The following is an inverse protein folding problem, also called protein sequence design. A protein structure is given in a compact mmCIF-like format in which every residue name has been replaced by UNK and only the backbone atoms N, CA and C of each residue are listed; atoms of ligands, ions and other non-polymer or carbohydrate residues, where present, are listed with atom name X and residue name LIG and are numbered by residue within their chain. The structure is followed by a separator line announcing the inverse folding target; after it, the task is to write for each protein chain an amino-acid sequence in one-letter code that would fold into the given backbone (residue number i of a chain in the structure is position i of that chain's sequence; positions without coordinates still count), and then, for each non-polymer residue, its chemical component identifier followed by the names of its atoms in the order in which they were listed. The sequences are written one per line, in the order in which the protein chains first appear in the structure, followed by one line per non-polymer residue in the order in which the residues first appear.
data_IF_179255519886
#
_entry.id   IF_179255519886
#
_cell.length_a   1.000
_cell.length_b   1.000
_cell.length_c   1.000
_cell.angle_alpha   90.00
_cell.angle_beta   90.00
_cell.angle_gamma   90.00
#
_symmetry.space_group_name_H-M   'P 1'
#
loop_
_entity.id
_entity.type
_entity.pdbx_description
1 polymer ?
#
# COMPACT_ATOMS: atom_id res chain seq x y z
N UNK A 1 -38.14 41.44 46.30
CA UNK A 1 -37.50 42.98 46.11
C UNK A 1 -36.80 42.39 45.28
N UNK A 2 -36.83 42.42 43.67
CA UNK A 2 -36.51 42.68 42.57
C UNK A 2 -35.22 42.37 41.94
N UNK A 3 -35.57 41.35 41.07
CA UNK A 3 -34.98 41.59 39.41
C UNK A 3 -34.97 42.66 39.24
N UNK A 4 -33.96 42.49 37.78
CA UNK A 4 -33.51 41.45 36.92
C UNK A 4 -31.86 42.22 36.25
N UNK A 5 -31.76 41.11 34.93
CA UNK A 5 -31.24 41.24 33.44
C UNK A 5 -30.68 40.31 33.31
N UNK A 6 -31.10 39.40 32.29
CA UNK A 6 -31.48 39.24 30.76
C UNK A 6 -30.36 40.29 29.99
N UNK A 7 -29.34 39.50 29.55
CA UNK A 7 -29.50 40.07 28.14
C UNK A 7 -28.71 39.21 27.14
N UNK A 8 -29.59 38.47 26.56
CA UNK A 8 -29.11 37.67 24.98
C UNK A 8 -28.28 38.54 24.24
N UNK A 9 -27.00 37.46 23.84
CA UNK A 9 -26.47 37.92 22.54
C UNK A 9 -26.01 36.33 22.24
N UNK A 10 -27.03 36.61 20.72
CA UNK A 10 -27.01 35.51 19.58
C UNK A 10 -25.42 35.85 19.08
N UNK A 11 -24.66 34.73 18.57
CA UNK A 11 -23.88 34.82 18.06
C UNK A 11 -23.65 33.67 17.08
N UNK A 12 -24.00 33.81 15.64
CA UNK A 12 -23.74 33.54 14.38
C UNK A 12 -22.68 31.98 14.71
N UNK A 13 -24.09 31.21 13.78
CA UNK A 13 -24.12 29.86 13.45
C UNK A 13 -23.17 29.98 12.10
N UNK A 14 -22.05 29.52 12.04
CA UNK A 14 -20.88 29.46 10.96
C UNK A 14 -21.24 28.27 10.80
N UNK A 15 -21.83 27.71 9.51
CA UNK A 15 -22.04 26.06 9.22
C UNK A 15 -20.79 25.75 8.72
N UNK A 16 -19.62 25.15 8.89
CA UNK A 16 -18.74 24.64 8.96
C UNK A 16 -18.89 23.08 7.97
N UNK A 17 -18.85 22.78 6.60
CA UNK A 17 -19.39 21.38 5.83
C UNK A 17 -18.50 20.38 6.65
N UNK A 18 -18.87 19.31 7.11
CA UNK A 18 -18.36 17.84 7.15
C UNK A 18 -17.01 17.78 6.65
N UNK A 19 -15.67 17.92 7.10
CA UNK A 19 -14.71 17.37 6.54
C UNK A 19 -14.62 16.03 6.79
N UNK A 20 -15.12 14.98 5.55
CA UNK A 20 -14.79 13.67 5.87
C UNK A 20 -13.48 13.16 6.55
N UNK A 21 -14.11 12.36 7.27
CA UNK A 21 -12.98 11.20 7.98
C UNK A 21 -11.46 10.93 8.26
N UNK A 22 -10.90 12.05 8.47
CA UNK A 22 -9.78 11.41 9.46
C UNK A 22 -10.13 11.10 10.88
N UNK A 23 -10.25 9.54 10.99
CA UNK A 23 -10.16 9.12 12.28
C UNK A 23 -9.45 9.29 12.91
N UNK A 24 -10.02 10.04 14.21
CA UNK A 24 -9.15 11.16 15.54
C UNK A 24 -7.94 9.63 15.96
N UNK A 25 -6.96 9.58 15.20
CA UNK A 25 -5.77 8.87 16.01
C UNK A 25 -4.94 9.41 17.39
N UNK A 26 -5.74 10.98 17.77
CA UNK A 26 -4.99 11.62 18.50
C UNK A 26 -4.99 11.31 19.76
N UNK A 27 -5.92 10.29 20.48
CA UNK A 27 -5.85 10.05 21.89
C UNK A 27 -4.73 8.59 22.31
N UNK A 28 -4.30 8.03 21.34
CA UNK A 28 -3.06 6.38 21.38
C UNK A 28 -2.37 6.95 22.52
N UNK A 29 -1.50 7.68 22.70
CA UNK A 29 -0.29 7.54 23.05
C UNK A 29 -0.06 8.67 24.19
N UNK A 30 -0.68 9.48 25.43
CA UNK A 30 -0.47 10.12 26.32
C UNK A 30 1.00 9.48 27.23
N UNK A 31 1.21 8.15 27.07
CA UNK A 31 2.52 7.37 28.29
C UNK A 31 2.65 6.49 27.32
N UNK A 32 3.46 6.54 26.06
CA UNK A 32 3.79 5.11 25.40
C UNK A 32 5.65 4.56 25.85
N UNK A 33 5.77 3.54 25.60
CA UNK A 33 7.04 2.69 25.41
C UNK A 33 7.51 2.39 24.39
N UNK A 34 8.49 2.36 23.72
CA UNK A 34 9.60 1.84 22.75
C UNK A 34 10.66 0.80 23.12
N UNK A 35 9.76 -0.58 22.28
CA UNK A 35 10.85 -1.75 22.47
C UNK A 35 11.33 -2.11 21.27
N UNK A 36 12.84 -2.11 21.36
CA UNK A 36 14.26 -2.45 20.49
C UNK A 36 14.17 -4.05 20.18
N UNK A 37 13.49 -4.53 19.28
CA UNK A 37 13.43 -5.60 18.92
C UNK A 37 14.96 -6.30 17.40
N UNK A 38 15.84 -7.12 18.24
CA UNK A 38 16.66 -7.64 17.48
C UNK A 38 16.11 -8.93 16.34
N UNK A 39 15.92 -9.04 15.13
CA UNK A 39 15.46 -9.93 13.97
C UNK A 39 16.45 -10.56 12.81
N UNK A 40 16.93 -11.10 12.97
CA UNK A 40 18.32 -11.90 12.95
C UNK A 40 18.03 -12.26 11.27
N UNK A 41 16.49 -12.14 11.05
CA UNK A 41 15.86 -13.09 10.16
C UNK A 41 15.28 -12.06 8.87
N UNK A 42 15.63 -10.74 9.00
CA UNK A 42 14.85 -9.58 8.80
C UNK A 42 15.72 -9.33 7.75
N UNK A 43 15.87 -9.69 6.81
CA UNK A 43 16.47 -9.59 5.66
C UNK A 43 16.37 -9.04 4.19
N UNK A 44 15.03 -8.40 3.83
CA UNK A 44 14.21 -7.61 3.26
C UNK A 44 12.62 -7.52 3.31
N UNK A 45 12.50 -6.65 2.30
CA UNK A 45 11.11 -5.78 2.64
C UNK A 45 9.90 -7.08 2.88
N UNK A 46 10.27 -8.34 2.66
CA UNK A 46 8.98 -9.22 2.64
C UNK A 46 8.74 -9.37 4.30
N UNK A 47 10.09 -9.42 5.10
CA UNK A 47 9.92 -9.63 6.47
C UNK A 47 9.42 -8.19 7.52
N UNK A 48 9.52 -7.15 6.79
CA UNK A 48 8.92 -6.21 7.10
C UNK A 48 7.68 -6.26 6.82
N UNK A 49 7.05 -6.73 6.15
CA UNK A 49 5.61 -6.57 5.67
C UNK A 49 4.94 -7.70 6.36
N UNK A 50 5.66 -9.07 6.77
CA UNK A 50 5.34 -9.61 7.38
C UNK A 50 5.34 -9.52 9.17
N UNK A 51 5.84 -8.31 9.94
CA UNK A 51 6.03 -7.87 10.80
C UNK A 51 4.58 -7.42 11.21
N UNK A 52 4.39 -5.67 10.04
CA UNK A 52 3.36 -5.27 10.39
C UNK A 52 2.07 -5.80 10.05
N UNK A 53 1.84 -6.97 9.37
CA UNK A 53 0.92 -7.71 9.51
C UNK A 53 0.07 -8.12 10.68
N UNK A 54 1.44 -8.87 11.28
CA UNK A 54 1.16 -9.34 12.50
C UNK A 54 1.27 -8.70 13.88
N UNK A 55 1.11 -6.96 13.32
CA UNK A 55 1.04 -6.72 14.85
C UNK A 55 -0.03 -5.63 14.39
N UNK A 56 -0.17 -5.43 12.99
CA UNK A 56 -1.60 -4.81 13.05
C UNK A 56 -3.03 -4.81 13.35
N UNK A 57 -3.25 -5.99 14.05
CA UNK A 57 -4.04 -6.72 14.71
C UNK A 57 -4.18 -6.01 16.22
N UNK A 58 -3.31 -5.36 16.72
CA UNK A 58 -3.16 -5.20 18.11
C UNK A 58 -3.66 -3.50 18.01
N UNK A 59 -4.21 -3.16 19.48
CA UNK A 59 -5.00 -1.80 19.64
C UNK A 59 -4.60 -1.85 20.65
N UNK A 60 -4.34 -0.24 21.28
CA UNK A 60 -3.81 0.87 19.99
C UNK A 60 -2.90 0.37 19.34
N UNK A 61 -3.27 1.12 18.20
CA UNK A 61 -2.18 1.32 16.75
C UNK A 61 -1.11 1.38 17.00
N UNK A 62 0.27 0.15 16.83
CA UNK A 62 0.83 0.52 17.34
C UNK A 62 2.30 1.08 16.12
N UNK A 63 3.32 2.10 16.63
CA UNK A 63 4.07 2.26 15.25
C UNK A 63 5.29 1.61 14.75
N UNK A 64 6.02 1.72 13.89
CA UNK A 64 7.25 0.82 13.48
C UNK A 64 8.10 1.47 12.82
N UNK A 65 9.47 1.08 13.17
CA UNK A 65 10.38 1.60 12.58
C UNK A 65 11.26 0.76 12.45
N UNK A 66 11.70 0.57 11.25
CA UNK A 66 12.42 -1.10 10.86
C UNK A 66 14.47 -0.34 10.18
N UNK A 67 15.02 -0.27 10.25
CA UNK A 67 16.45 -0.62 10.38
C UNK A 67 17.07 -2.18 9.65
N UNK A 68 16.72 -2.78 8.69
CA UNK A 68 16.76 -3.47 7.86
C UNK A 68 18.09 -3.81 7.66
N UNK A 69 18.80 -2.84 7.36
CA UNK A 69 20.77 -3.40 7.19
C UNK A 69 20.93 -3.82 8.64
N UNK A 70 20.08 -3.05 10.09
CA UNK A 70 20.83 -3.71 11.00
C UNK A 70 20.31 -4.59 11.56
N UNK A 71 18.90 -5.27 10.88
CA UNK A 71 18.46 -5.88 11.55
C UNK A 71 17.78 -5.18 12.83
N UNK A 72 17.03 -4.71 12.98
CA UNK A 72 16.50 -3.92 13.92
C UNK A 72 15.03 -3.65 13.65
N UNK A 73 14.18 -3.22 14.59
CA UNK A 73 13.10 -3.66 14.61
C UNK A 73 12.76 -2.61 15.99
N UNK A 74 11.80 -0.96 15.95
CA UNK A 74 11.35 -0.45 17.13
C UNK A 74 10.22 -0.42 16.80
N UNK A 75 9.22 -0.61 18.22
CA UNK A 75 8.34 -1.03 17.91
C UNK A 75 7.27 0.30 19.12
N UNK A 76 6.86 1.09 18.66
CA UNK A 76 6.14 2.25 20.03
C UNK A 76 4.88 1.60 20.21
N UNK A 77 4.28 1.85 21.54
CA UNK A 77 3.41 1.00 21.75
C UNK A 77 2.73 1.40 23.25
N UNK A 78 1.54 1.12 23.70
CA UNK A 78 0.94 1.68 24.65
C UNK A 78 1.17 0.72 25.92
N UNK A 79 0.35 0.05 26.48
CA UNK A 79 0.41 -1.09 27.34
C UNK A 79 0.37 -2.49 27.19
N UNK A 80 0.68 -2.59 25.38
CA UNK A 80 0.32 -3.55 24.79
C UNK A 80 1.62 -5.08 24.55
N UNK A 81 2.77 -4.32 25.31
CA UNK A 81 4.19 -5.28 25.36
C UNK A 81 3.62 -6.78 24.94
N UNK A 82 3.31 -7.38 26.29
CA UNK A 82 3.52 -9.18 26.32
C UNK A 82 2.07 -9.17 24.57
N UNK A 83 1.47 -8.75 24.27
CA UNK A 83 0.80 -8.92 22.85
C UNK A 83 1.69 -9.04 21.95
N UNK A 84 2.93 -7.93 21.88
CA UNK A 84 3.47 -7.71 21.14
C UNK A 84 4.63 -8.71 20.50
N UNK A 85 5.33 -9.04 21.84
CA UNK A 85 6.44 -9.69 22.27
C UNK A 85 5.76 -11.34 21.71
N UNK A 86 4.81 -11.81 22.09
CA UNK A 86 4.33 -12.97 21.27
C UNK A 86 4.02 -13.30 19.96
N UNK A 87 3.66 -11.77 19.42
CA UNK A 87 2.83 -11.93 17.82
C UNK A 87 4.54 -11.96 17.13
N UNK A 88 5.77 -11.19 17.76
CA UNK A 88 7.08 -11.11 17.20
C UNK A 88 7.41 -13.00 17.47
N UNK A 89 7.05 -13.35 18.57
CA UNK A 89 8.15 -14.34 18.32
C UNK A 89 7.20 -15.50 17.64
N UNK A 90 5.88 -15.30 17.80
CA UNK A 90 4.88 -16.37 16.49
C UNK A 90 5.44 -16.19 14.81
N UNK A 91 6.26 -15.32 14.59
CA UNK A 91 7.10 -15.13 12.87
C UNK A 91 7.92 -15.87 12.80
N UNK A 92 8.63 -16.48 14.04
CA UNK A 92 9.93 -17.47 13.71
C UNK A 92 10.73 -16.60 13.12
N UNK A 93 10.92 -15.35 13.03
CA UNK A 93 12.08 -14.27 12.49
C UNK A 93 13.29 -14.54 13.59
N UNK A 94 13.16 -15.38 14.56
CA UNK A 94 14.08 -15.23 16.05
C UNK A 94 14.30 -13.43 16.35
N UNK A 95 13.29 -12.97 16.45
CA UNK A 95 13.05 -11.22 17.50
C UNK A 95 13.57 -11.39 18.35
N UNK A 96 14.28 -10.63 18.96
CA UNK A 96 14.80 -11.14 20.57
C UNK A 96 14.79 -9.57 20.83
N UNK A 97 14.00 -9.20 22.24
CA UNK A 97 14.11 -7.68 22.91
C UNK A 97 15.24 -7.18 23.16
N UNK A 98 15.91 -6.19 23.07
CA UNK A 98 17.42 -5.74 23.24
C UNK A 98 17.07 -5.00 24.53
N UNK A 99 15.65 -4.36 24.54
CA UNK A 99 15.43 -3.21 25.49
C UNK A 99 14.63 -2.60 25.36
N UNK A 100 13.92 -2.11 26.16
CA UNK A 100 12.45 -1.54 26.05
C UNK A 100 12.28 0.02 26.97
N UNK A 101 12.07 1.08 26.83
CA UNK A 101 12.47 2.31 26.94
C UNK A 101 11.08 3.28 27.20
N UNK A 102 10.60 4.27 28.09
CA UNK A 102 9.48 4.87 28.39
C UNK A 102 9.37 5.79 26.19
N UNK A 103 8.68 5.76 26.06
CA UNK A 103 8.64 6.90 24.66
C UNK A 103 8.48 8.33 25.04
N UNK A 104 9.60 8.96 24.96
CA UNK A 104 9.32 10.59 24.26
C UNK A 104 8.33 10.70 23.44
N UNK A 105 7.77 12.23 23.87
CA UNK A 105 6.46 12.79 23.02
C UNK A 105 7.59 12.96 21.66
N UNK A 106 8.37 13.53 21.72
CA UNK A 106 9.68 13.91 20.52
C UNK A 106 10.07 12.48 19.69
N UNK A 107 10.14 11.20 20.22
CA UNK A 107 10.08 9.83 19.87
C UNK A 107 8.77 9.96 18.52
N UNK A 108 7.66 9.81 19.31
CA UNK A 108 6.44 9.66 18.52
C UNK A 108 6.58 10.27 17.62
N UNK A 109 6.62 11.82 18.06
CA UNK A 109 6.56 12.24 16.37
C UNK A 109 7.37 12.06 15.59
N UNK A 110 8.59 11.92 15.75
CA UNK A 110 9.39 11.32 14.70
C UNK A 110 8.93 10.22 13.75
N UNK A 111 8.66 9.48 14.66
CA UNK A 111 8.01 7.83 14.25
C UNK A 111 6.81 7.83 13.04
N UNK A 112 5.95 9.01 13.58
CA UNK A 112 5.28 9.12 12.96
C UNK A 112 5.71 10.32 11.11
N UNK A 113 5.82 10.76 11.62
CA UNK A 113 6.67 11.81 10.46
C UNK A 113 7.62 11.14 9.43
N UNK A 114 8.16 10.02 9.93
CA UNK A 114 8.77 8.95 9.26
C UNK A 114 7.92 7.82 8.52
N UNK A 115 7.14 7.65 9.17
CA UNK A 115 5.61 7.22 8.68
C UNK A 115 5.37 7.55 7.73
N UNK A 116 4.64 8.27 8.06
CA UNK A 116 3.68 10.01 6.77
C UNK A 116 4.20 10.05 5.69
N UNK A 117 5.96 10.01 5.63
CA UNK A 117 7.19 10.56 4.20
C UNK A 117 7.43 9.37 3.86
N UNK A 118 7.57 7.89 4.70
CA UNK A 118 7.73 6.66 3.76
C UNK A 118 6.49 6.47 2.57
N UNK A 119 5.15 6.28 3.25
CA UNK A 119 3.74 6.24 2.75
C UNK A 119 3.91 7.67 1.61
N UNK A 120 4.28 8.95 1.65
CA UNK A 120 4.27 9.75 0.26
C UNK A 120 5.10 9.50 -0.41
N UNK A 121 6.16 8.84 -0.45
CA UNK A 121 7.67 8.27 -1.00
C UNK A 121 6.72 7.14 -1.98
N UNK A 122 6.27 6.38 -1.36
CA UNK A 122 5.82 4.66 -1.88
C UNK A 122 3.91 5.45 -2.79
N UNK A 123 3.58 6.05 -2.15
CA UNK A 123 2.20 6.77 -3.10
C UNK A 123 2.94 7.47 -4.58
N UNK A 124 3.81 8.27 -4.20
CA UNK A 124 4.24 8.76 -5.40
C UNK A 124 5.03 7.63 -6.92
N UNK A 125 5.90 6.80 -5.80
CA UNK A 125 6.05 5.46 -7.24
C UNK A 125 5.22 5.28 -7.59
N UNK A 126 3.77 4.78 -6.57
CA UNK A 126 2.68 4.06 -7.14
C UNK A 126 1.76 4.75 -8.10
N UNK A 127 1.74 6.26 -8.09
CA UNK A 127 1.05 6.91 -9.08
C UNK A 127 1.82 7.05 -10.32
N UNK A 128 3.51 7.19 -10.38
CA UNK A 128 4.30 7.12 -12.01
C UNK A 128 3.90 5.86 -12.29
N UNK A 129 3.83 4.49 -11.58
CA UNK A 129 3.92 3.04 -12.10
C UNK A 129 2.10 3.36 -12.95
N UNK A 130 1.44 3.72 -12.12
CA UNK A 130 -0.05 3.31 -12.90
C UNK A 130 -0.12 4.59 -13.88
N UNK A 131 0.49 5.71 -13.59
CA UNK A 131 0.50 6.35 -14.98
C UNK A 131 1.10 6.05 -16.21
N UNK A 132 2.48 5.52 -16.33
CA UNK A 132 3.28 4.84 -17.13
C UNK A 132 2.77 3.24 -18.03
N UNK A 133 1.74 2.54 -17.06
CA UNK A 133 0.96 1.57 -17.67
C UNK A 133 -0.06 1.59 -17.94
N UNK A 134 -0.98 2.40 -17.05
CA UNK A 134 -2.30 3.34 -18.36
C UNK A 134 -1.93 3.92 -19.52
N UNK A 135 -0.66 5.09 -19.57
CA UNK A 135 -0.59 5.64 -20.70
C UNK A 135 -0.43 4.49 -21.84
N UNK A 136 0.61 3.37 -21.36
CA UNK A 136 1.18 2.28 -22.17
C UNK A 136 0.22 1.35 -22.53
N UNK A 137 -1.06 0.99 -22.05
CA UNK A 137 -2.44 0.39 -22.19
C UNK A 137 -2.77 1.13 -23.11
N UNK A 138 -3.51 2.08 -23.15
CA UNK A 138 -4.13 2.94 -24.40
C UNK A 138 -3.53 2.52 -25.23
N UNK A 139 -1.72 3.21 -25.55
CA UNK A 139 -1.10 3.18 -26.71
C UNK A 139 -0.95 1.82 -27.60
N UNK A 140 -0.72 0.98 -26.72
CA UNK A 140 -0.50 -0.57 -27.16
C UNK A 140 -2.02 -1.35 -27.52
N UNK A 141 -3.00 -1.08 -26.91
CA UNK A 141 -4.47 -0.99 -27.80
C UNK A 141 -4.76 -0.42 -28.84
N UNK A 142 -4.55 0.75 -28.84
CA UNK A 142 -4.78 1.34 -29.83
C UNK A 142 -4.30 0.67 -31.22
N UNK A 143 -2.69 0.81 -31.12
CA UNK A 143 -2.12 0.05 -32.24
C UNK A 143 -2.16 -1.21 -32.23
N UNK A 144 -2.57 -1.99 -31.62
CA UNK A 144 -3.25 -3.10 -31.71
C UNK A 144 -4.38 -3.69 -32.56
N UNK A 145 -5.36 -2.69 -32.03
CA UNK A 145 -6.53 -2.50 -32.93
C UNK A 145 -6.36 -2.43 -34.35
N UNK A 146 -5.47 -0.92 -34.40
CA UNK A 146 -5.01 -0.67 -35.85
C UNK A 146 -4.26 -1.62 -36.52
N UNK A 147 -3.19 -2.19 -36.29
CA UNK A 147 -2.79 -3.14 -36.65
C UNK A 147 -3.17 -4.94 -36.74
N UNK A 148 -4.98 -4.89 -36.04
CA UNK A 148 -5.14 -6.27 -35.93
C UNK A 148 -4.55 -7.37 -35.29
N UNK A 149 -3.32 -6.64 -34.68
CA UNK A 149 -2.28 -7.64 -34.01
C UNK A 149 -2.94 -7.83 -32.43
N UNK A 150 -3.27 -9.06 -32.48
CA UNK A 150 -3.84 -9.88 -31.09
C UNK A 150 -2.73 -9.45 -30.33
N UNK A 151 -1.23 -9.85 -30.78
CA UNK A 151 -0.20 -9.74 -29.96
C UNK A 151 -0.43 -8.91 -28.65
N UNK A 152 -0.19 -7.04 -29.12
CA UNK A 152 -0.29 -6.03 -28.93
C UNK A 152 -1.67 -6.10 -28.06
N UNK A 153 -2.72 -6.62 -28.36
CA UNK A 153 -3.52 -6.47 -27.83
C UNK A 153 -3.63 -7.25 -25.87
N UNK A 154 -3.32 -8.60 -26.55
CA UNK A 154 -2.82 -9.38 -25.11
C UNK A 154 -1.59 -8.59 -24.36
N UNK A 155 -0.60 -7.91 -24.70
CA UNK A 155 0.69 -7.10 -24.24
C UNK A 155 -0.59 -5.91 -23.78
N UNK A 156 -1.02 -4.93 -24.50
CA UNK A 156 -2.06 -4.12 -23.79
C UNK A 156 -2.87 -4.98 -22.32
N UNK A 157 -3.22 -5.70 -22.45
CA UNK A 157 -4.26 -6.05 -21.04
C UNK A 157 -3.24 -6.31 -19.83
N UNK A 158 -2.16 -6.83 -20.11
CA UNK A 158 -0.96 -7.02 -19.37
C UNK A 158 -0.78 -5.57 -18.79
N UNK A 159 -0.61 -4.46 -19.34
CA UNK A 159 -0.43 -2.96 -18.56
C UNK A 159 -1.36 -2.92 -18.07
N UNK A 160 -3.08 -3.36 -18.64
CA UNK A 160 -4.18 -2.79 -18.38
C UNK A 160 -4.22 -3.80 -16.70
N UNK A 161 -3.42 -5.10 -16.60
CA UNK A 161 -3.85 -5.42 -15.07
C UNK A 161 -2.83 -4.75 -13.99
N UNK A 162 -1.52 -4.27 -14.50
CA UNK A 162 -0.63 -3.61 -13.75
C UNK A 162 -1.17 -2.45 -13.33
N UNK A 163 -1.37 -1.53 -14.29
CA UNK A 163 -2.24 -0.15 -14.10
C UNK A 163 -3.36 -0.54 -13.00
N UNK A 164 -4.06 -1.64 -12.52
CA UNK A 164 -5.28 -1.89 -12.14
C UNK A 164 -4.66 -2.61 -10.32
N UNK A 165 -3.31 -3.13 -10.60
CA UNK A 165 -2.87 -3.66 -9.24
C UNK A 165 -2.13 -2.39 -8.56
N UNK A 166 -1.40 -1.60 -9.41
CA UNK A 166 -0.90 -0.46 -8.65
C UNK A 166 -1.85 0.73 -8.20
N UNK A 167 -3.15 0.82 -8.65
CA UNK A 167 -4.08 2.20 -8.85
C UNK A 167 -4.69 1.01 -7.36
N UNK A 168 -5.18 -0.37 -6.73
CA UNK A 168 -5.19 -0.85 -5.69
C UNK A 168 -4.37 -0.95 -4.97
N UNK A 169 -3.22 -1.05 -4.75
CA UNK A 169 -2.37 -0.53 -4.06
C UNK A 169 -2.56 0.93 -3.71
N UNK A 170 -2.35 1.79 -5.02
CA UNK A 170 -2.71 3.34 -3.98
C UNK A 170 -3.30 3.38 -3.09
N UNK A 171 -4.98 3.32 -3.70
CA UNK A 171 -5.88 3.23 -2.56
C UNK A 171 -5.54 2.35 -1.66
N UNK A 172 -4.88 1.49 -1.53
CA UNK A 172 -4.64 0.95 0.26
C UNK A 172 -3.60 1.41 1.47
N UNK A 173 -2.74 1.78 0.55
CA UNK A 173 -1.39 3.30 0.94
C UNK A 173 -2.40 3.74 1.71
N UNK A 174 -3.78 4.45 1.72
CA UNK A 174 -4.07 5.59 2.89
C UNK A 174 -5.34 4.80 3.51
N UNK A 175 -4.88 3.26 3.81
CA UNK A 175 -5.88 2.60 4.53
C UNK A 175 -5.41 1.50 5.12
N UNK A 176 -6.48 1.24 6.11
CA UNK A 176 -5.72 0.24 7.17
C UNK A 176 -5.77 -1.43 6.49
N UNK A 177 -4.49 -2.47 7.05
CA UNK A 177 -3.96 -3.77 6.11
C UNK A 177 -4.75 -4.12 5.99
N UNK A 178 -6.37 -4.66 6.51
CA UNK A 178 -7.39 -5.36 5.78
C UNK A 178 -7.96 -4.98 4.80
N UNK A 179 -7.40 -3.79 4.26
CA UNK A 179 -7.78 -3.58 2.84
C UNK A 179 -7.06 -3.34 1.96
N UNK A 180 -5.74 -3.13 2.47
CA UNK A 180 -4.00 -4.03 1.64
C UNK A 180 -4.72 -5.53 1.50
N UNK A 181 -4.89 -5.95 2.32
CA UNK A 181 -5.22 -7.92 1.93
C UNK A 181 -5.86 -7.75 0.83
N UNK A 182 -7.36 -7.32 1.06
CA UNK A 182 -8.40 -7.22 -0.03
C UNK A 182 -8.09 -6.62 -1.55
N UNK A 183 -7.51 -6.25 -1.21
CA UNK A 183 -6.48 -5.39 -2.42
C UNK A 183 -5.49 -6.28 -3.17
N UNK A 184 -4.45 -7.02 -2.41
CA UNK A 184 -3.90 -8.15 -2.61
C UNK A 184 -4.36 -9.41 -3.16
N UNK A 185 -5.66 -9.81 -2.86
CA UNK A 185 -6.61 -10.41 -3.18
C UNK A 185 -6.93 -10.63 -4.67
N UNK A 186 -7.95 -9.02 -4.87
CA UNK A 186 -8.51 -8.29 -6.09
C UNK A 186 -7.57 -8.59 -6.83
N UNK A 187 -6.29 -8.23 -6.56
CA UNK A 187 -5.46 -7.79 -7.82
C UNK A 187 -5.22 -9.74 -8.23
N UNK A 188 -4.75 -10.08 -7.31
CA UNK A 188 -4.12 -11.91 -7.70
C UNK A 188 -5.44 -12.45 -8.95
N UNK A 189 -6.91 -12.24 -8.72
CA UNK A 189 -8.03 -12.80 -8.99
C UNK A 189 -7.42 -12.06 -10.30
N UNK A 190 -7.98 -11.06 -10.38
CA UNK A 190 -8.03 -10.47 -12.10
C UNK A 190 -6.24 -10.58 -12.78
N UNK A 191 -5.31 -11.06 -12.21
CA UNK A 191 -4.07 -11.52 -12.76
C UNK A 191 -4.35 -12.96 -13.32
N UNK A 192 -4.98 -13.83 -12.56
CA UNK A 192 -5.33 -15.45 -12.77
C UNK A 192 -6.59 -15.23 -14.04
N UNK A 193 -7.52 -14.16 -13.95
CA UNK A 193 -8.47 -14.14 -15.38
C UNK A 193 -8.12 -13.63 -15.96
N UNK A 194 -6.94 -12.82 -16.28
CA UNK A 194 -6.30 -12.16 -17.40
C UNK A 194 -5.24 -13.21 -18.06
N UNK A 195 -4.19 -14.14 -17.42
CA UNK A 195 -3.43 -15.08 -17.46
C UNK A 195 -4.09 -16.27 -18.12
N UNK A 196 -5.33 -16.81 -17.70
CA UNK A 196 -6.27 -17.82 -18.21
C UNK A 196 -6.68 -17.19 -19.71
N UNK A 197 -7.08 -15.56 -19.97
CA UNK A 197 -7.59 -14.94 -21.21
C UNK A 197 -6.61 -15.13 -22.34
N UNK A 198 -5.69 -14.71 -21.35
CA UNK A 198 -4.27 -14.78 -22.40
C UNK A 198 -4.04 -16.22 -22.96
N UNK A 199 -3.67 -17.49 -21.97
CA UNK A 199 -3.41 -18.92 -22.38
C UNK A 199 -5.04 -19.47 -23.59
N UNK A 200 -5.98 -19.14 -23.30
CA UNK A 200 -6.83 -19.66 -24.29
C UNK A 200 -6.94 -19.14 -25.80
N UNK A 201 -6.30 -17.33 -25.76
CA UNK A 201 -6.53 -16.75 -26.88
C UNK A 201 -4.80 -17.40 -27.90
N UNK A 202 -3.85 -18.18 -26.59
CA UNK A 202 -2.91 -18.62 -27.71
C UNK A 202 -3.08 -19.62 -27.63
N UNK A 203 -4.17 -20.96 -27.53
CA UNK A 203 -4.48 -22.04 -27.68
C UNK A 203 -6.03 -21.92 -28.73
N UNK A 204 -6.15 -20.74 -28.63
CA UNK A 204 -7.11 -20.94 -30.36
C UNK A 204 -5.93 -20.24 -31.59
N UNK A 205 -5.31 -19.53 -31.56
CA UNK A 205 -4.58 -19.22 -32.12
C UNK A 205 -3.56 -20.48 -33.01
N UNK A 206 -2.91 -21.01 -31.57
CA UNK A 206 -2.43 -22.02 -32.19
C UNK A 206 -3.15 -23.17 -32.95
N UNK A 207 -4.47 -23.39 -32.58
CA UNK A 207 -5.39 -24.28 -33.64
C UNK A 207 -5.66 -23.93 -34.96
N UNK A 208 -5.87 -22.48 -35.01
CA UNK A 208 -6.87 -22.09 -36.00
C UNK A 208 -6.13 -20.84 -36.96
N UNK A 209 -4.69 -21.01 -36.67
CA UNK A 209 -3.35 -20.31 -36.85
C UNK A 209 -3.73 -18.93 -36.98
N UNK A 210 -2.53 -17.56 -37.30
CA UNK A 210 -2.73 -16.50 -37.14
C UNK A 210 -1.65 -15.70 -38.08
N UNK A 211 -1.77 -14.73 -38.78
CA UNK A 211 -1.59 -14.08 -39.77
C UNK A 211 -0.91 -12.54 -39.39
N UNK A 212 0.32 -12.30 -38.13
CA UNK A 212 0.66 -11.08 -37.42
C UNK A 212 1.57 -10.09 -38.81
N UNK A 213 0.87 -9.06 -38.87
CA UNK A 213 1.67 -7.91 -39.25
C UNK A 213 3.53 -7.94 -38.44
N UNK A 214 4.18 -8.69 -38.86
CA UNK A 214 5.51 -8.53 -38.36
C UNK A 214 6.23 -7.05 -38.10
N UNK A 215 6.21 -6.50 -38.97
CA UNK A 215 6.99 -5.43 -39.16
C UNK A 215 6.56 -3.91 -37.95
N UNK A 216 5.14 -4.13 -37.64
CA UNK A 216 4.73 -3.40 -36.61
C UNK A 216 5.11 -3.99 -35.05
N UNK A 217 5.34 -5.38 -35.10
CA UNK A 217 5.50 -5.79 -34.12
C UNK A 217 6.82 -5.94 -33.58
N UNK A 218 7.37 -5.40 -34.34
CA UNK A 218 8.98 -5.67 -34.48
C UNK A 218 9.38 -4.01 -33.94
N UNK A 219 9.11 -3.18 -34.40
CA UNK A 219 9.11 -1.88 -34.46
C UNK A 219 8.76 -1.15 -32.72
N UNK A 220 7.40 -1.68 -32.39
CA UNK A 220 6.58 -1.54 -31.30
C UNK A 220 7.56 -2.66 -29.94
N UNK A 221 7.88 -3.68 -30.52
CA UNK A 221 8.97 -4.01 -29.46
C UNK A 221 10.25 -3.06 -28.84
N UNK A 222 10.82 -2.40 -29.72
CA UNK A 222 12.18 -2.09 -29.49
C UNK A 222 11.40 -0.87 -28.68
N UNK A 223 10.51 -0.21 -29.06
CA UNK A 223 10.26 0.91 -28.46
C UNK A 223 9.36 0.06 -26.67
N UNK A 224 8.97 -0.70 -26.55
CA UNK A 224 8.38 -1.07 -25.66
C UNK A 224 9.88 -1.64 -24.38
N UNK A 225 11.19 -1.98 -25.40
CA UNK A 225 12.53 -2.26 -24.81
C UNK A 225 12.31 -0.86 -24.41
N UNK A 226 12.91 0.23 -24.76
CA UNK A 226 13.44 1.16 -24.50
C UNK A 226 12.49 1.99 -23.11
N UNK A 227 11.36 2.19 -23.08
CA UNK A 227 10.45 2.37 -22.05
C UNK A 227 10.74 1.56 -20.65
#
# INVERSE_FOLDING_TARGET
MSDPCNDNCQSNKIASAPTSGIANTDTAFQHGYVSDYRVPKMDCPSEEGMIRMALDSIEPRVLLEFDTPNRKVRVFYGDNGAAIEERMRSLGLGATLEKTTPAGEEDLVLAREKEEATAQVEAGILKWLLAINGVMFVVELTVGWLAQSTGLIADSLDMFADAAVYGVALYAVANSLRTKLRAAHLSGWLQLILALGVLAEVGRRFVFGSEPVSALMMGFGVVALAA
#
